data_IF_146798506593
#
_entry.id   IF_146798506593
#
_cell.length_a   1.000
_cell.length_b   1.000
_cell.length_c   1.000
_cell.angle_alpha   90.00
_cell.angle_beta   90.00
_cell.angle_gamma   90.00
#
_symmetry.space_group_name_H-M   'P 1'
#
loop_
_entity.id
_entity.type
_entity.pdbx_description
1 polymer ?
#
# COMPACT_ATOMS: atom_id res chain seq x y z
N UNK A 1 32.19 -12.48 -23.87
CA UNK A 1 32.69 -12.43 -21.86
C UNK A 1 31.77 -11.46 -21.44
N UNK A 2 31.07 -10.56 -21.37
CA UNK A 2 29.97 -9.53 -20.65
C UNK A 2 28.88 -10.64 -19.82
N UNK A 3 27.99 -11.30 -20.37
CA UNK A 3 27.33 -12.01 -19.99
C UNK A 3 26.43 -12.56 -18.66
N UNK A 4 27.96 -12.92 -17.73
CA UNK A 4 27.74 -13.52 -16.68
C UNK A 4 27.74 -12.63 -15.65
N UNK A 5 28.31 -11.42 -15.79
CA UNK A 5 28.59 -9.89 -14.62
C UNK A 5 27.29 -9.19 -14.93
N UNK A 6 26.74 -9.11 -15.81
CA UNK A 6 25.48 -8.29 -16.16
C UNK A 6 24.47 -9.20 -15.57
N UNK A 7 24.04 -10.40 -15.61
CA UNK A 7 23.23 -11.38 -15.14
C UNK A 7 23.54 -11.85 -13.78
N UNK A 8 24.74 -11.53 -12.79
CA UNK A 8 25.05 -11.38 -11.67
C UNK A 8 24.75 -10.23 -10.67
N UNK A 9 24.91 -8.81 -11.55
CA UNK A 9 24.36 -7.62 -10.95
C UNK A 9 23.02 -7.45 -11.11
N UNK A 10 22.33 -7.84 -12.04
CA UNK A 10 20.73 -7.98 -11.88
C UNK A 10 20.05 -8.94 -11.05
N UNK A 11 20.24 -9.95 -10.82
CA UNK A 11 19.67 -11.02 -9.33
C UNK A 11 20.35 -9.86 -8.47
N UNK A 12 21.45 -9.31 -8.19
CA UNK A 12 21.64 -8.45 -7.40
C UNK A 12 21.02 -7.72 -6.84
N UNK A 13 20.19 -6.96 -7.90
CA UNK A 13 19.17 -5.61 -8.10
C UNK A 13 17.86 -6.06 -7.72
N UNK A 14 17.43 -7.16 -8.25
CA UNK A 14 16.18 -8.01 -8.17
C UNK A 14 15.95 -8.94 -6.76
N UNK A 15 16.61 -8.72 -6.23
CA UNK A 15 16.78 -9.42 -4.88
C UNK A 15 16.76 -8.48 -4.08
N UNK A 16 17.73 -7.10 -4.15
CA UNK A 16 17.38 -6.11 -3.01
C UNK A 16 15.91 -5.58 -3.18
N UNK A 17 15.49 -5.31 -4.83
CA UNK A 17 14.10 -4.88 -4.55
C UNK A 17 12.95 -5.88 -4.14
N UNK A 18 12.91 -7.14 -4.23
CA UNK A 18 12.28 -7.82 -3.93
C UNK A 18 12.26 -8.45 -2.31
N UNK A 19 13.31 -8.23 -1.41
CA UNK A 19 13.59 -8.04 -0.17
C UNK A 19 14.03 -7.15 0.46
N UNK A 20 14.24 -5.89 -0.10
CA UNK A 20 14.50 -4.67 0.98
C UNK A 20 12.70 -4.52 0.90
N UNK A 21 12.43 -4.24 2.38
CA UNK A 21 11.16 -3.90 2.97
C UNK A 21 11.92 -2.48 3.58
N UNK A 22 11.31 -1.77 3.19
CA UNK A 22 11.53 0.02 3.47
C UNK A 22 11.60 0.25 5.25
N UNK A 23 12.26 0.77 5.65
CA UNK A 23 11.84 0.97 7.35
C UNK A 23 11.17 1.95 6.80
N UNK A 24 9.79 2.32 7.48
CA UNK A 24 9.10 3.27 7.23
C UNK A 24 8.98 4.15 8.96
N UNK A 25 8.54 4.93 8.98
CA UNK A 25 9.08 5.84 10.00
C UNK A 25 7.56 5.89 10.56
N UNK A 26 7.21 4.78 11.48
CA UNK A 26 5.85 4.80 11.83
C UNK A 26 5.74 6.12 13.04
N UNK A 27 6.19 6.85 13.67
CA UNK A 27 6.01 8.18 14.18
C UNK A 27 5.42 9.38 13.38
N UNK A 28 5.89 9.34 12.04
CA UNK A 28 5.74 10.05 11.15
C UNK A 28 4.68 9.98 10.46
N UNK A 29 4.11 8.56 10.22
CA UNK A 29 3.14 8.52 9.60
C UNK A 29 1.98 8.13 10.48
N UNK A 30 2.14 8.36 11.82
CA UNK A 30 0.90 8.31 12.99
C UNK A 30 1.03 9.65 13.22
N UNK A 31 1.71 10.56 12.96
CA UNK A 31 1.19 12.14 13.09
C UNK A 31 0.82 12.59 12.18
N UNK A 32 1.22 12.36 10.64
CA UNK A 32 -0.05 12.39 9.25
C UNK A 32 -1.11 11.96 9.79
N UNK A 33 -1.28 10.91 9.40
CA UNK A 33 -2.90 9.82 9.80
C UNK A 33 -3.38 10.83 11.14
N UNK A 34 -2.90 11.28 11.88
CA UNK A 34 -3.41 11.98 12.82
C UNK A 34 -4.16 13.44 12.59
N UNK A 35 -3.22 13.74 12.02
CA UNK A 35 -3.36 15.21 11.61
C UNK A 35 -4.37 15.64 10.28
N UNK A 36 -4.89 14.38 9.41
CA UNK A 36 -5.47 14.54 8.24
C UNK A 36 -6.97 13.94 8.65
N UNK A 37 -7.13 13.31 9.98
CA UNK A 37 -8.64 13.19 10.04
C UNK A 37 -8.90 14.21 11.29
N UNK A 38 -8.87 14.95 11.31
CA UNK A 38 -9.98 16.06 12.33
C UNK A 38 -11.38 15.93 12.67
N UNK A 39 -12.12 15.32 11.27
CA UNK A 39 -13.48 15.33 11.56
C UNK A 39 -14.03 14.25 10.52
N UNK A 40 -13.88 13.53 10.24
CA UNK A 40 -15.09 12.58 9.45
C UNK A 40 -14.84 11.94 9.82
N UNK A 41 -15.74 11.40 11.23
CA UNK A 41 -16.58 10.22 11.53
C UNK A 41 -17.23 9.80 10.28
N UNK A 42 -16.95 8.62 9.93
CA UNK A 42 -17.61 8.04 8.77
C UNK A 42 -18.92 8.05 8.74
N UNK A 43 -19.82 8.58 7.84
CA UNK A 43 -21.15 8.28 8.62
C UNK A 43 -21.54 7.87 7.55
N UNK A 44 -22.99 7.37 8.40
CA UNK A 44 -23.66 6.11 7.86
C UNK A 44 -24.12 5.79 6.26
N UNK A 45 -23.74 7.11 6.05
CA UNK A 45 -24.15 6.90 4.66
C UNK A 45 -23.03 6.83 3.66
N UNK A 46 -21.81 7.11 4.14
CA UNK A 46 -20.09 6.37 3.48
C UNK A 46 -20.58 4.76 3.83
N UNK A 47 -20.96 4.47 5.25
CA UNK A 47 -20.84 2.94 5.31
C UNK A 47 -22.08 2.54 4.27
N UNK A 48 -23.35 3.25 3.93
CA UNK A 48 -24.32 2.21 3.10
C UNK A 48 -23.75 2.43 1.43
N UNK A 49 -22.91 3.61 1.21
CA UNK A 49 -22.25 3.56 -0.29
C UNK A 49 -21.35 2.46 -0.23
N UNK A 50 -20.38 2.08 0.76
CA UNK A 50 -19.70 1.16 0.57
C UNK A 50 -20.29 -0.51 0.40
N UNK A 51 -21.04 -0.79 1.57
CA UNK A 51 -22.00 -1.74 1.44
C UNK A 51 -22.53 -1.85 -0.26
N UNK A 52 -23.26 -0.64 -1.09
CA UNK A 52 -23.88 -1.06 -2.41
C UNK A 52 -22.95 -1.29 -3.42
N UNK A 53 -21.66 -1.02 -3.32
CA UNK A 53 -20.92 -1.82 -4.52
C UNK A 53 -20.36 -2.49 -3.89
N UNK A 54 -20.72 -3.67 -2.68
CA UNK A 54 -20.09 -4.80 -2.32
C UNK A 54 -20.28 -6.00 -3.59
N UNK A 55 -19.32 -6.91 -3.16
CA UNK A 55 -19.61 -7.87 -4.09
C UNK A 55 -21.16 -8.70 -3.85
N UNK A 56 -21.64 -8.67 -2.66
CA UNK A 56 -22.41 -8.94 -2.44
C UNK A 56 -24.10 -8.35 -2.96
N UNK A 57 -24.28 -7.27 -3.08
CA UNK A 57 -25.06 -6.71 -3.72
C UNK A 57 -25.28 -6.37 -5.62
N UNK A 58 -23.99 -6.40 -5.67
CA UNK A 58 -23.60 -6.46 -7.50
C UNK A 58 -24.51 -7.55 -8.08
N UNK A 59 -25.44 -8.48 -7.60
CA UNK A 59 -26.21 -9.40 -7.86
C UNK A 59 -27.59 -9.09 -8.65
N UNK A 60 -28.24 -8.33 -9.72
CA UNK A 60 -28.85 -8.23 -10.80
C UNK A 60 -28.57 -8.73 -12.00
#
# INVERSE_FOLDING_TARGET
>A
MGRGRAKAKQTKVARQLKYNSPEMDLDSLQRELSTEHPHEAASEDDYAQWEEWGPDNSGR
#
